data_IF_133269091280
#
_entry.id   IF_133269091280
#
_cell.length_a   1.000
_cell.length_b   1.000
_cell.length_c   1.000
_cell.angle_alpha   90.00
_cell.angle_beta   90.00
_cell.angle_gamma   90.00
#
_symmetry.space_group_name_H-M   'P 1'
#
loop_
_entity.id
_entity.type
_entity.pdbx_description
1 polymer ?
#
# COMPACT_ATOMS: atom_id res chain seq x y z
N UNK A 1 -10.48 1.53 0.23
CA UNK A 1 -9.76 1.21 -1.61
C UNK A 1 -10.02 -0.26 -2.12
N UNK A 2 -11.04 -0.13 -3.21
CA UNK A 2 -11.17 -0.82 -3.96
C UNK A 2 -9.70 -1.47 -4.65
N UNK A 3 -9.70 -2.74 -4.83
CA UNK A 3 -8.44 -3.40 -5.88
C UNK A 3 -7.96 -2.77 -7.02
N UNK A 4 -8.77 -1.86 -7.80
CA UNK A 4 -8.09 -1.17 -8.86
C UNK A 4 -7.40 0.12 -8.32
N UNK A 5 -8.03 0.38 -7.51
CA UNK A 5 -7.16 1.88 -6.66
C UNK A 5 -5.93 1.88 -6.42
N UNK A 6 -5.88 0.57 -5.71
CA UNK A 6 -4.58 -0.63 -5.15
C UNK A 6 -3.84 -0.68 -6.34
N UNK A 7 -4.28 -0.92 -7.31
CA UNK A 7 -3.37 -1.90 -8.53
C UNK A 7 -2.62 -0.49 -9.40
N UNK A 8 -3.74 0.29 -9.51
CA UNK A 8 -3.44 1.81 -10.32
C UNK A 8 -2.11 2.62 -9.25
N UNK A 9 -2.31 2.44 -8.02
CA UNK A 9 -0.90 3.28 -6.82
C UNK A 9 0.19 2.44 -7.04
N UNK A 10 0.24 1.07 -6.98
CA UNK A 10 1.42 0.14 -6.86
C UNK A 10 1.97 0.63 -8.60
N UNK A 11 1.24 0.81 -9.85
CA UNK A 11 1.52 0.60 -10.65
C UNK A 11 2.60 2.45 -11.25
N UNK A 12 1.62 3.10 -10.68
CA UNK A 12 2.21 4.61 -10.56
C UNK A 12 3.36 4.76 -9.64
N UNK A 13 3.51 4.07 -8.58
CA UNK A 13 5.04 3.73 -8.05
C UNK A 13 6.02 3.13 -8.66
N UNK A 14 5.39 2.37 -9.64
CA UNK A 14 6.75 1.76 -10.38
C UNK A 14 7.01 -0.02 -9.64
N UNK A 15 6.40 0.03 -8.24
CA UNK A 15 6.85 -1.08 -6.88
C UNK A 15 6.59 -2.30 -7.67
N UNK A 16 7.34 -3.31 -7.24
CA UNK A 16 6.79 -4.60 -7.06
C UNK A 16 6.22 -5.27 -6.20
N UNK A 17 5.58 -6.06 -6.41
CA UNK A 17 4.74 -7.08 -5.20
C UNK A 17 5.69 -7.06 -3.88
N UNK A 18 6.93 -7.32 -4.12
CA UNK A 18 8.27 -7.66 -2.85
C UNK A 18 8.31 -5.58 -2.63
N UNK A 19 8.27 -5.03 -3.27
CA UNK A 19 8.42 -3.67 -2.95
C UNK A 19 7.48 -2.91 -2.43
N UNK A 20 6.01 -3.15 -3.09
CA UNK A 20 4.74 -2.76 -2.15
C UNK A 20 4.89 -3.31 -0.96
N UNK A 21 4.96 -4.42 -0.68
CA UNK A 21 4.64 -5.32 0.85
C UNK A 21 5.70 -4.40 2.04
N UNK A 22 7.10 -4.63 1.32
CA UNK A 22 8.32 -3.71 1.97
C UNK A 22 7.28 -2.65 2.92
N UNK A 23 7.06 -1.46 1.71
CA UNK A 23 6.82 -0.22 1.81
C UNK A 23 5.73 -0.10 2.70
N UNK A 24 4.53 -0.91 2.53
CA UNK A 24 3.50 -0.72 3.41
C UNK A 24 3.56 -1.48 4.75
N UNK A 25 4.79 -2.26 5.29
CA UNK A 25 5.03 -3.50 6.35
C UNK A 25 4.21 -4.19 6.10
N UNK A 26 4.01 -4.79 5.08
CA UNK A 26 2.71 -5.56 5.31
C UNK A 26 3.46 -7.59 4.80
N UNK A 27 3.03 -8.61 4.47
CA UNK A 27 3.64 -9.47 3.63
C UNK A 27 3.24 -9.82 2.09
N UNK A 28 3.58 -10.37 1.15
CA UNK A 28 3.56 -10.72 0.06
C UNK A 28 2.06 -11.07 -0.30
N UNK A 29 1.67 -12.38 0.71
CA UNK A 29 0.29 -12.41 0.34
C UNK A 29 -1.16 -11.35 0.92
N UNK A 30 -0.50 -10.63 1.88
CA UNK A 30 -1.38 -9.39 1.92
C UNK A 30 -1.28 -8.42 0.61
N UNK A 31 -0.66 -8.17 0.43
CA UNK A 31 -0.41 -7.62 -0.66
C UNK A 31 -1.12 -8.19 -2.12
N UNK A 32 -1.07 -9.62 -2.37
CA UNK A 32 -1.76 -10.14 -3.60
C UNK A 32 -3.28 -10.42 -3.14
N UNK A 33 -3.53 -10.39 -1.73
CA UNK A 33 -5.12 -10.84 -1.43
C UNK A 33 -5.66 -8.58 -1.74
N UNK A 34 -4.89 -7.55 -1.41
CA UNK A 34 -5.15 -6.27 -1.83
C UNK A 34 -5.16 -5.95 -3.27
N UNK A 35 -4.60 -6.54 -4.16
CA UNK A 35 -4.95 -6.78 -5.35
C UNK A 35 -6.07 -7.62 -6.27
N UNK A 36 -6.23 -8.59 -5.29
CA UNK A 36 -7.39 -9.40 -5.93
C UNK A 36 -8.86 -9.09 -4.85
N UNK A 37 -8.55 -8.34 -4.21
CA UNK A 37 -9.93 -8.54 -3.33
C UNK A 37 -10.13 -7.01 -2.40
N UNK A 38 -9.16 -6.17 -3.19
CA UNK A 38 -8.95 -4.94 -2.25
C UNK A 38 -8.93 -4.90 -1.25
N UNK A 39 -8.87 -3.41 -0.69
CA UNK A 39 -8.24 -2.98 1.03
C UNK A 39 -9.55 -3.74 2.07
N UNK A 40 -9.79 -4.38 2.92
CA UNK A 40 -10.48 -4.30 3.71
C UNK A 40 -10.90 -3.09 4.55
N UNK A 41 -12.41 -2.61 4.86
CA UNK A 41 -12.55 -1.48 4.90
C UNK A 41 -11.85 -0.99 5.97
N UNK A 42 -11.81 -2.22 7.52
CA UNK A 42 -11.21 -1.85 8.36
C UNK A 42 -9.95 -1.37 7.98
N UNK A 43 -9.16 -1.74 7.51
CA UNK A 43 -7.56 -1.50 7.35
C UNK A 43 -7.89 -0.26 5.70
N UNK A 44 -8.74 -0.08 5.20
CA UNK A 44 -8.64 1.07 3.93
C UNK A 44 -8.02 2.49 4.41
N UNK A 45 -8.59 2.64 5.29
CA UNK A 45 -7.91 4.23 5.10
C UNK A 45 -6.61 3.88 6.45
N UNK A 46 -6.30 3.38 6.67
CA UNK A 46 -4.19 2.86 7.07
C UNK A 46 -3.88 3.35 6.21
N UNK A 47 -3.99 2.14 5.09
CA UNK A 47 -3.45 1.80 4.23
C UNK A 47 -3.37 2.51 2.83
N UNK A 48 -4.33 3.12 2.99
CA UNK A 48 -4.77 4.55 2.18
C UNK A 48 -4.05 5.75 2.46
N UNK A 49 -4.01 6.63 3.69
CA UNK A 49 -3.30 7.09 3.97
C UNK A 49 -1.46 6.76 4.21
N UNK A 50 -1.48 5.94 4.04
CA UNK A 50 0.17 4.98 3.94
C UNK A 50 0.91 5.50 2.22
N UNK A 51 -0.07 5.13 1.54
CA UNK A 51 -0.07 4.93 0.07
C UNK A 51 0.24 6.04 -0.28
N UNK A 52 -0.49 7.41 0.01
CA UNK A 52 -0.58 8.56 0.34
C UNK A 52 0.44 9.23 0.55
N UNK A 53 1.61 8.67 1.83
CA UNK A 53 2.50 9.03 2.41
C UNK A 53 3.20 8.40 1.78
N UNK A 54 3.78 7.54 1.10
CA UNK A 54 4.63 6.99 0.19
C UNK A 54 4.83 7.91 -1.19
N UNK A 55 3.64 7.96 -1.84
CA UNK A 55 3.62 8.80 -2.93
C UNK A 55 4.01 10.49 -2.63
N UNK A 56 3.66 10.43 -1.56
CA UNK A 56 4.09 12.16 -1.37
C UNK A 56 5.67 12.15 -0.75
N UNK A 57 6.29 10.83 -0.84
CA UNK A 57 7.67 11.09 -0.58
C UNK A 57 8.21 11.49 1.46
N UNK A 58 6.43 11.33 2.41
CA UNK A 58 6.71 11.46 3.40
C UNK A 58 7.73 10.96 4.46
N UNK A 59 8.17 11.66 4.80
CA UNK A 59 10.10 10.84 5.81
C UNK A 59 8.98 10.33 6.90
N UNK A 60 8.92 8.83 7.43
CA UNK A 60 8.39 8.46 8.15
C UNK A 60 8.67 9.68 10.04
N UNK A 61 7.59 9.58 10.43
CA UNK A 61 7.35 10.27 11.73
C UNK A 61 8.14 9.42 12.60
N UNK A 62 9.69 10.06 12.87
CA UNK A 62 10.90 9.50 13.77
C UNK A 62 10.15 8.73 15.37
N UNK A 63 10.54 7.79 15.23
CA UNK A 63 11.15 7.54 16.51
C UNK A 63 12.16 6.69 16.24
N UNK A 64 13.31 7.26 16.64
CA UNK A 64 14.33 6.96 17.42
C UNK A 64 14.15 5.97 18.22
#
# INVERSE_FOLDING_TARGET
MDSGTFIAWQSHMRFTSAEAARQLGKSADTISRYRRFGVPESEALIVGLACTAIAMKLPPWKQK
#
